data_IF_519385032216
#
_entry.id   IF_519385032216
#
_cell.length_a   1.000
_cell.length_b   1.000
_cell.length_c   1.000
_cell.angle_alpha   90.00
_cell.angle_beta   90.00
_cell.angle_gamma   90.00
#
_symmetry.space_group_name_H-M   'P 1'
#
loop_
_entity.id
_entity.type
_entity.pdbx_description
1 polymer ?
#
# COMPACT_ATOMS: atom_id res chain seq x y z
N UNK A 1 -5.48 20.98 -4.87
CA UNK A 1 -4.62 19.64 -4.15
C UNK A 1 -5.56 18.20 -4.41
N UNK A 2 -5.06 17.37 -4.16
CA UNK A 2 -5.65 16.11 -4.59
C UNK A 2 -5.44 15.50 -3.53
N UNK A 3 -7.46 15.52 -3.22
CA UNK A 3 -8.05 15.21 -2.28
C UNK A 3 -7.35 12.90 -2.05
N UNK A 4 -6.52 12.64 -1.70
CA UNK A 4 -6.35 10.95 -1.08
C UNK A 4 -7.78 10.33 -0.91
N UNK A 5 -9.01 10.94 -0.59
CA UNK A 5 -10.48 10.73 -0.53
C UNK A 5 -10.98 9.60 -1.49
N UNK A 6 -10.09 10.46 -2.84
CA UNK A 6 -11.30 9.92 -4.01
C UNK A 6 -10.27 9.63 -5.14
N UNK A 7 -9.20 8.81 -4.27
CA UNK A 7 -8.28 8.11 -5.46
C UNK A 7 -8.41 7.22 -6.00
N UNK A 8 -10.08 6.29 -5.82
CA UNK A 8 -10.42 4.91 -6.52
C UNK A 8 -11.18 5.19 -7.83
N UNK A 9 -12.15 6.78 -7.96
CA UNK A 9 -12.39 7.49 -8.98
C UNK A 9 -11.10 8.01 -9.63
N UNK A 10 -10.04 8.59 -9.04
CA UNK A 10 -8.85 9.33 -10.16
C UNK A 10 -8.32 8.11 -10.86
N UNK A 11 -8.29 6.75 -9.76
CA UNK A 11 -7.64 5.66 -11.04
C UNK A 11 -8.36 4.96 -12.05
N UNK A 12 -9.90 5.41 -11.93
CA UNK A 12 -11.15 4.86 -12.65
C UNK A 12 -10.70 5.86 -14.04
N UNK A 13 -10.73 7.19 -13.92
CA UNK A 13 -10.66 8.14 -14.96
C UNK A 13 -9.33 7.83 -15.54
N UNK A 14 -7.71 7.90 -15.21
CA UNK A 14 -7.12 7.51 -15.70
C UNK A 14 -7.03 6.49 -16.78
N UNK A 15 -7.45 5.32 -15.93
CA UNK A 15 -7.87 4.24 -16.61
C UNK A 15 -8.34 4.42 -18.34
N UNK A 16 -9.14 4.91 -17.86
CA UNK A 16 -10.64 5.62 -19.13
C UNK A 16 -10.16 6.25 -20.19
N UNK A 17 -8.51 7.29 -19.48
CA UNK A 17 -8.19 7.93 -20.17
C UNK A 17 -6.87 7.55 -20.99
N UNK A 18 -6.22 6.07 -20.75
CA UNK A 18 -5.17 5.36 -21.19
C UNK A 18 -5.94 4.37 -22.35
N UNK A 19 -7.26 4.28 -22.29
CA UNK A 19 -7.69 2.99 -23.27
C UNK A 19 -8.36 4.36 -24.21
N UNK A 20 -8.70 5.65 -23.96
CA UNK A 20 -9.08 6.42 -25.21
C UNK A 20 -7.93 7.03 -25.70
N UNK A 21 -6.79 6.71 -25.59
CA UNK A 21 -5.85 7.32 -25.98
C UNK A 21 -5.04 6.83 -27.80
N UNK A 22 -5.73 8.37 -28.39
CA UNK A 22 -5.39 8.21 -30.09
C UNK A 22 -4.20 7.41 -30.34
N UNK A 23 -4.14 5.91 -31.06
CA UNK A 23 -2.75 5.37 -31.02
C UNK A 23 -2.47 4.51 -30.11
N UNK A 24 -2.79 4.51 -28.86
CA UNK A 24 -2.89 3.33 -27.91
C UNK A 24 -1.62 3.70 -27.32
N UNK A 25 -0.65 4.36 -27.20
CA UNK A 25 0.26 4.95 -26.28
C UNK A 25 -0.17 6.42 -25.29
N UNK A 26 0.04 6.31 -24.24
CA UNK A 26 -0.51 7.59 -23.57
C UNK A 26 0.40 8.28 -22.95
N UNK A 27 0.56 9.81 -22.16
CA UNK A 27 1.48 10.41 -21.94
C UNK A 27 2.10 9.58 -20.55
N UNK A 28 3.44 9.78 -20.30
CA UNK A 28 4.45 9.37 -20.28
C UNK A 28 3.95 9.94 -18.28
N UNK A 29 3.08 10.76 -18.08
CA UNK A 29 2.41 11.79 -16.63
C UNK A 29 1.27 10.89 -16.33
N UNK A 30 0.62 10.37 -17.35
CA UNK A 30 -0.58 10.28 -16.83
C UNK A 30 -0.25 8.50 -16.33
N UNK A 31 0.59 7.62 -17.20
CA UNK A 31 1.62 6.59 -16.70
C UNK A 31 2.06 6.19 -15.27
N UNK A 32 2.73 7.48 -14.67
CA UNK A 32 3.31 7.75 -13.52
C UNK A 32 2.26 8.21 -12.65
N UNK A 33 1.48 8.66 -12.58
CA UNK A 33 0.27 8.81 -11.91
C UNK A 33 -0.25 7.56 -11.90
N UNK A 34 -1.20 6.80 -12.74
CA UNK A 34 -1.56 6.00 -12.44
C UNK A 34 -0.90 4.89 -12.23
N UNK A 35 0.15 4.47 -12.13
CA UNK A 35 1.20 3.93 -11.54
C UNK A 35 1.65 3.82 -9.86
N UNK A 36 0.99 5.28 -9.44
CA UNK A 36 1.49 5.56 -7.83
C UNK A 36 0.63 5.36 -7.47
N UNK A 37 -0.58 5.47 -8.27
CA UNK A 37 -1.76 5.02 -7.14
C UNK A 37 -1.86 3.00 -6.96
N UNK A 38 -1.60 2.57 -8.16
CA UNK A 38 -1.68 1.15 -7.98
C UNK A 38 -0.47 0.74 -6.77
N UNK A 39 0.51 1.73 -6.76
CA UNK A 39 1.39 1.59 -5.29
C UNK A 39 0.90 1.56 -4.18
N UNK A 40 -0.45 2.72 -3.94
CA UNK A 40 -0.91 3.56 -2.78
C UNK A 40 -2.17 2.34 -2.58
N UNK A 41 -2.56 1.61 -3.55
CA UNK A 41 -3.85 1.02 -3.06
C UNK A 41 -3.02 -0.56 -2.80
N UNK A 42 -1.68 -0.48 -2.73
CA UNK A 42 -0.81 -1.69 -2.82
C UNK A 42 -1.48 -3.12 -3.69
N UNK A 43 -1.62 -2.43 -5.17
CA UNK A 43 -2.34 -3.75 -6.13
C UNK A 43 -0.93 -3.52 -7.16
N UNK A 44 -0.20 -4.13 -6.81
CA UNK A 44 1.18 -4.09 -7.11
C UNK A 44 1.26 -5.38 -8.29
N UNK A 45 0.34 -5.88 -8.24
CA UNK A 45 0.20 -6.53 -9.51
C UNK A 45 -0.52 -5.53 -10.71
N UNK A 46 -1.38 -5.08 -10.69
CA UNK A 46 -1.85 -4.21 -11.89
C UNK A 46 -1.10 -3.56 -11.79
N UNK A 47 0.13 -2.90 -11.10
CA UNK A 47 1.27 -2.46 -11.36
C UNK A 47 1.89 -2.40 -11.91
N UNK A 48 2.58 -4.16 -11.79
CA UNK A 48 3.45 -4.98 -12.57
C UNK A 48 3.16 -5.15 -14.46
N UNK A 49 1.86 -5.18 -14.53
CA UNK A 49 1.21 -5.10 -15.39
C UNK A 49 1.31 -4.05 -15.96
N UNK A 50 0.83 -2.98 -15.71
CA UNK A 50 0.49 -1.23 -16.40
C UNK A 50 2.79 -1.63 -16.58
N UNK A 51 3.61 -1.49 -16.02
CA UNK A 51 4.91 -1.15 -15.96
C UNK A 51 5.21 -2.20 -17.59
N UNK A 52 4.55 -3.74 -17.47
CA UNK A 52 4.69 -4.30 -18.62
C UNK A 52 4.33 -3.70 -20.13
N UNK A 53 3.05 -2.74 -20.21
CA UNK A 53 2.22 -2.32 -21.16
C UNK A 53 3.40 -1.13 -21.89
N UNK A 54 3.80 -0.56 -20.62
CA UNK A 54 4.71 0.93 -21.17
C UNK A 54 5.36 0.41 -21.64
N UNK A 55 5.65 1.28 -23.53
CA UNK A 55 6.78 1.04 -24.01
C UNK A 55 8.07 1.36 -23.92
N UNK A 56 8.62 1.26 -24.36
CA UNK A 56 10.37 1.26 -24.08
C UNK A 56 10.87 2.86 -23.83
N UNK A 57 10.52 3.22 -25.08
CA UNK A 57 10.78 4.53 -25.95
C UNK A 57 10.35 5.56 -24.45
N UNK A 58 9.29 5.34 -23.45
CA UNK A 58 8.58 6.14 -22.33
C UNK A 58 9.29 5.76 -21.71
N UNK A 59 9.73 4.64 -21.25
CA UNK A 59 10.72 4.54 -19.87
C UNK A 59 11.98 4.56 -20.19
N UNK A 60 12.79 5.13 -21.14
CA UNK A 60 14.00 5.74 -21.41
C UNK A 60 14.56 7.03 -21.23
N UNK A 61 13.09 7.93 -21.63
CA UNK A 61 12.46 8.97 -21.76
C UNK A 61 12.31 9.61 -20.62
N UNK A 62 11.61 9.03 -19.44
CA UNK A 62 11.08 9.26 -18.62
C UNK A 62 11.73 8.51 -17.04
N UNK A 63 12.80 9.02 -16.54
CA UNK A 63 13.47 8.76 -15.70
C UNK A 63 12.56 8.45 -13.96
N UNK A 64 12.28 9.44 -13.63
CA UNK A 64 10.87 9.10 -12.79
C UNK A 64 10.23 8.22 -12.60
N UNK A 65 9.45 7.75 -13.81
CA UNK A 65 8.42 6.72 -14.21
C UNK A 65 9.65 5.17 -13.37
N UNK A 66 10.70 5.21 -13.85
CA UNK A 66 12.10 3.88 -13.38
C UNK A 66 12.01 4.15 -11.96
N UNK A 67 12.00 5.39 -11.02
CA UNK A 67 12.38 5.43 -9.76
C UNK A 67 11.17 4.92 -8.80
N UNK A 68 9.55 5.31 -9.80
CA UNK A 68 8.26 4.82 -9.22
C UNK A 68 8.26 3.36 -9.22
N UNK A 69 8.52 2.68 -10.27
CA UNK A 69 8.96 1.35 -10.41
C UNK A 69 9.89 0.38 -9.65
N UNK A 70 10.68 1.33 -9.35
CA UNK A 70 12.08 0.98 -8.30
C UNK A 70 11.52 0.63 -6.78
N UNK A 71 10.34 1.69 -6.56
CA UNK A 71 9.56 1.62 -4.91
C UNK A 71 8.69 0.71 -5.65
N UNK A 72 7.87 0.08 -6.55
CA UNK A 72 6.85 -0.84 -6.88
C UNK A 72 7.91 -2.45 -6.73
N UNK A 73 9.20 -2.32 -6.97
CA UNK A 73 9.84 -4.03 -7.17
C UNK A 73 10.19 -3.63 -5.50
N UNK A 74 10.53 -2.89 -4.46
CA UNK A 74 10.85 -3.16 -3.14
C UNK A 74 9.61 -3.42 -2.45
N UNK A 75 8.91 -2.81 -2.97
CA UNK A 75 7.57 -3.85 -2.47
C UNK A 75 7.21 -4.56 -2.59
N UNK A 76 7.27 -5.33 -3.95
CA UNK A 76 7.06 -6.66 -4.34
C UNK A 76 8.00 -7.52 -3.23
N UNK A 77 9.40 -7.16 -3.25
CA UNK A 77 10.06 -8.12 -2.09
C UNK A 77 9.64 -8.27 -1.04
N UNK A 78 9.37 -6.92 -0.49
CA UNK A 78 8.75 -6.44 1.30
C UNK A 78 9.98 -6.43 2.04
N UNK A 79 10.81 -5.82 0.89
CA UNK A 79 12.10 -4.83 1.22
C UNK A 79 11.95 -3.32 2.04
N UNK A 80 11.30 -2.89 3.15
CA UNK A 80 10.85 -2.28 4.10
C UNK A 80 11.91 -0.87 3.61
N UNK A 81 13.11 -1.26 4.13
CA UNK A 81 14.03 -0.12 4.03
C UNK A 81 14.51 0.16 2.75
N UNK A 82 14.30 -0.26 1.81
CA UNK A 82 14.81 -0.32 0.18
C UNK A 82 13.39 0.60 -0.23
N UNK A 83 12.39 0.68 0.79
CA UNK A 83 11.02 1.64 0.20
C UNK A 83 11.10 2.28 0.62
N UNK A 84 11.39 2.60 1.78
CA UNK A 84 12.04 4.21 2.66
C UNK A 84 12.82 4.53 1.69
N UNK A 85 13.93 4.40 1.41
CA UNK A 85 15.30 5.24 0.66
C UNK A 85 14.44 5.35 -0.98
N UNK A 86 13.62 4.58 -1.49
CA UNK A 86 13.70 4.88 -2.88
C UNK A 86 12.40 6.01 -2.87
N UNK A 87 11.39 5.99 -1.90
CA UNK A 87 10.79 7.40 -1.66
C UNK A 87 11.56 8.77 -1.23
N UNK A 88 12.59 8.71 -0.31
CA UNK A 88 13.22 9.68 0.26
C UNK A 88 14.40 10.17 -1.05
N UNK A 89 15.12 9.30 -1.64
CA UNK A 89 15.73 9.64 -2.65
C UNK A 89 15.30 10.60 -3.78
N UNK A 90 14.27 10.45 -4.24
CA UNK A 90 13.36 10.85 -5.73
C UNK A 90 13.27 11.93 -5.23
N UNK A 91 12.97 12.99 -6.22
CA UNK A 91 12.02 14.34 -6.31
C UNK A 91 11.11 14.21 -6.95
N UNK A 92 9.51 13.83 -6.71
CA UNK A 92 8.34 13.54 -7.32
C UNK A 92 7.83 15.08 -8.51
N UNK A 93 7.56 14.88 -9.63
CA UNK A 93 6.64 15.78 -9.97
C UNK A 93 5.15 16.32 -9.17
N UNK A 94 4.69 17.30 -9.13
CA UNK A 94 3.50 17.95 -8.48
C UNK A 94 2.23 17.20 -8.77
N UNK A 95 2.27 16.42 -9.48
CA UNK A 95 1.14 15.40 -9.64
C UNK A 95 1.16 14.14 -9.21
N UNK A 96 2.44 13.70 -8.69
CA UNK A 96 2.89 12.14 -7.86
C UNK A 96 2.97 12.28 -6.93
N UNK A 97 4.28 13.78 -6.26
CA UNK A 97 4.54 13.92 -5.24
C UNK A 97 3.45 13.73 -3.65
N UNK A 98 1.90 14.07 -3.87
CA UNK A 98 1.23 13.58 -3.07
C UNK A 98 0.52 12.28 -2.55
N UNK A 99 0.67 11.03 -3.66
CA UNK A 99 -0.09 10.36 -3.55
C UNK A 99 1.08 9.49 -3.06
N UNK A 100 2.96 9.55 -3.33
CA UNK A 100 4.11 8.88 -3.22
C UNK A 100 3.96 9.74 -1.42
N UNK A 101 3.75 11.08 -1.02
CA UNK A 101 3.86 10.99 0.71
C UNK A 101 2.93 9.96 1.13
N UNK A 102 1.86 10.28 0.59
CA UNK A 102 0.49 9.18 0.97
C UNK A 102 1.06 7.55 1.35
N UNK A 103 1.89 7.21 0.14
CA UNK A 103 2.01 5.57 0.37
C UNK A 103 3.38 5.54 1.41
N UNK A 104 3.95 6.34 1.29
CA UNK A 104 5.15 6.42 2.48
C UNK A 104 4.01 6.28 4.27
N UNK A 105 3.11 6.76 4.28
CA UNK A 105 2.25 6.74 5.21
C UNK A 105 1.86 5.69 5.50
N UNK A 106 0.74 4.93 4.63
CA UNK A 106 -0.08 3.86 4.34
C UNK A 106 0.90 2.85 4.46
N UNK A 107 2.17 2.79 4.40
CA UNK A 107 3.20 1.49 4.56
C UNK A 107 3.80 1.76 5.51
N UNK A 108 3.91 3.15 6.22
CA UNK A 108 4.23 2.77 7.88
C UNK A 108 3.08 2.00 8.77
N UNK A 109 1.48 2.77 8.37
CA UNK A 109 0.24 2.29 8.95
C UNK A 109 0.28 0.96 8.72
N UNK A 110 0.44 0.13 7.72
CA UNK A 110 0.51 -1.18 7.71
C UNK A 110 1.86 -2.46 8.51
N UNK A 111 2.72 -1.47 8.46
CA UNK A 111 4.00 -1.88 8.94
C UNK A 111 3.46 -2.41 11.04
N UNK A 112 2.93 -1.17 11.16
CA UNK A 112 2.65 -0.78 12.53
C UNK A 112 1.41 -2.05 12.69
N UNK A 113 0.50 -2.03 11.86
CA UNK A 113 -0.43 -3.41 12.24
C UNK A 113 0.46 -4.65 12.01
N UNK A 114 1.17 -4.66 11.14
CA UNK A 114 1.91 -6.14 10.84
C UNK A 114 2.55 -6.43 12.13
N UNK A 115 3.09 -5.18 12.72
CA UNK A 115 4.36 -5.22 14.08
C UNK A 115 3.21 -6.11 15.59
N UNK A 116 1.97 -5.20 15.37
CA UNK A 116 0.83 -5.45 16.10
C UNK A 116 0.44 -7.20 16.25
N UNK A 117 0.74 -7.73 14.92
CA UNK A 117 -0.19 -8.75 14.73
C UNK A 117 0.93 -10.02 15.16
N UNK A 118 2.59 -10.10 14.21
CA UNK A 118 2.93 -10.68 14.30
C UNK A 118 4.46 -11.16 15.31
N UNK A 119 4.28 -10.02 16.19
CA UNK A 119 5.04 -9.41 17.17
C UNK A 119 4.28 -9.67 18.56
N UNK A 120 5.16 -10.58 19.24
CA UNK A 120 4.85 -10.11 20.89
C UNK A 120 6.32 -9.67 21.22
N UNK A 121 7.14 -9.40 21.20
CA UNK A 121 8.96 -8.29 21.23
C UNK A 121 9.19 -8.52 20.06
N UNK A 122 9.97 -7.33 20.18
CA UNK A 122 10.48 -6.78 18.85
C UNK A 122 11.95 -5.44 19.27
N UNK A 123 13.37 -5.97 19.02
CA UNK A 123 14.25 -4.83 19.37
C UNK A 123 13.63 -3.44 18.54
N UNK A 124 14.31 -2.61 19.33
CA UNK A 124 14.25 -1.24 18.61
C UNK A 124 14.57 -1.30 17.90
N UNK A 125 15.73 -1.79 17.16
CA UNK A 125 16.64 -1.18 16.57
C UNK A 125 16.00 -2.03 14.85
N UNK A 126 15.66 -2.88 15.47
CA UNK A 126 14.57 -3.70 14.13
C UNK A 126 12.78 -3.16 13.65
N UNK A 127 12.49 -2.38 14.91
CA UNK A 127 11.33 -1.44 14.51
C UNK A 127 12.14 -0.05 13.83
N UNK A 128 13.29 0.15 13.89
CA UNK A 128 13.32 1.20 13.45
C UNK A 128 13.62 1.28 11.90
N UNK A 129 14.43 0.02 11.49
CA UNK A 129 14.43 -0.53 10.28
C UNK A 129 13.43 -0.87 9.67
N UNK A 130 11.95 -1.43 10.37
CA UNK A 130 11.05 -1.41 9.70
C UNK A 130 9.52 -0.56 9.44
N UNK A 131 10.31 0.49 10.04
CA UNK A 131 9.42 1.92 9.50
C UNK A 131 10.42 3.25 9.59
N UNK A 132 11.18 2.66 9.03
CA UNK A 132 11.83 3.92 8.38
C UNK A 132 12.16 5.19 9.01
N UNK A 133 12.76 4.81 10.11
CA UNK A 133 12.80 6.50 11.34
C UNK A 133 13.62 6.29 11.78
N UNK A 134 14.11 7.11 12.68
CA UNK A 134 15.33 6.80 13.75
C UNK A 134 14.53 5.88 15.28
N UNK A 135 15.90 5.75 15.94
CA UNK A 135 15.27 5.10 17.29
C UNK A 135 13.93 5.66 18.18
N UNK A 136 15.03 6.99 18.15
CA UNK A 136 14.37 8.41 18.86
C UNK A 136 12.66 8.08 18.52
N UNK A 137 11.83 8.11 17.47
CA UNK A 137 10.73 8.70 16.45
C UNK A 137 10.12 7.19 16.81
N UNK A 138 11.07 6.17 16.39
CA UNK A 138 10.24 4.42 17.31
C UNK A 138 9.65 4.36 18.43
N UNK A 139 10.36 4.92 19.41
CA UNK A 139 10.32 5.34 21.12
C UNK A 139 8.72 6.53 21.47
N UNK A 140 9.20 7.36 20.95
CA UNK A 140 7.70 8.25 20.55
C UNK A 140 6.11 7.60 19.42
N UNK A 141 6.63 6.67 18.80
CA UNK A 141 5.34 6.19 18.20
C UNK A 141 5.54 5.24 19.28
N UNK A 142 6.07 4.07 19.82
CA UNK A 142 5.87 2.65 20.50
C UNK A 142 5.03 3.51 21.90
N UNK A 143 5.31 4.60 22.40
CA UNK A 143 4.77 5.42 23.54
C UNK A 143 3.20 5.67 22.98
N UNK A 144 2.99 6.55 21.87
CA UNK A 144 2.00 7.10 21.31
C UNK A 144 0.54 5.82 21.07
N UNK A 145 1.36 4.43 20.74
CA UNK A 145 0.60 3.16 20.54
C UNK A 145 0.51 2.69 22.38
N UNK A 146 1.16 3.06 23.22
CA UNK A 146 0.68 2.60 24.46
C UNK A 146 1.30 1.28 23.95
N UNK A 147 2.40 0.96 23.07
CA UNK A 147 3.69 -0.13 23.62
C UNK A 147 4.54 -0.07 24.81
N UNK A 148 4.77 -2.02 25.48
CA UNK A 148 5.58 -1.36 26.41
C UNK A 148 6.89 -1.21 25.88
N UNK A 149 8.09 -0.59 26.79
CA UNK A 149 9.54 -0.58 26.25
C UNK A 149 10.39 -0.96 27.44
N UNK A 150 10.96 -2.16 27.52
CA UNK A 150 11.94 -2.86 28.41
C UNK A 150 13.52 -2.59 27.78
N UNK A 151 14.42 -1.84 28.63
CA UNK A 151 15.84 -2.99 28.17
C UNK A 151 16.32 -2.53 26.42
N UNK A 152 15.37 -1.71 25.65
CA UNK A 152 15.27 -1.56 23.99
C UNK A 152 14.60 -2.89 23.24
N UNK A 153 13.84 -3.20 24.29
CA UNK A 153 12.51 -4.48 23.53
C UNK A 153 11.44 -3.79 23.59
N UNK A 154 10.90 -3.87 22.39
CA UNK A 154 8.76 -3.55 22.24
C UNK A 154 8.33 -4.62 22.74
N UNK A 155 7.28 -4.26 23.48
CA UNK A 155 6.30 -5.50 22.92
C UNK A 155 4.86 -4.58 22.60
N UNK A 156 4.95 -4.70 21.39
CA UNK A 156 3.40 -3.91 20.84
C UNK A 156 2.29 -5.13 21.43
N UNK A 157 0.91 -4.02 21.57
CA UNK A 157 -0.57 -4.45 22.21
C UNK A 157 -0.98 -4.99 20.80
N UNK A 158 -1.15 -6.45 20.97
CA UNK A 158 -1.84 -6.97 20.03
C UNK A 158 -3.31 -6.20 19.87
N UNK A 159 -3.30 -5.99 18.68
CA UNK A 159 -4.67 -5.40 18.20
C UNK A 159 -5.59 -6.54 18.20
N UNK A 160 -6.42 -7.11 19.26
CA UNK A 160 -7.34 -7.86 19.53
C UNK A 160 -8.35 -8.03 18.33
N UNK A 161 -7.91 -9.74 17.41
CA UNK A 161 -8.83 -9.40 16.63
C UNK A 161 -10.19 -8.98 17.01
N UNK A 162 -11.56 -8.99 16.27
CA UNK A 162 -12.86 -8.30 16.41
C UNK A 162 -13.35 -10.13 16.05
N UNK A 163 -13.43 -11.02 17.54
CA UNK A 163 -13.71 -12.52 16.51
C UNK A 163 -14.79 -12.12 15.73
N UNK A 164 -14.53 -12.41 14.48
CA UNK A 164 -15.39 -13.09 13.56
C UNK A 164 -16.58 -13.44 13.98
N UNK A 165 -17.98 -12.16 13.75
CA UNK A 165 -19.49 -12.71 14.45
C UNK A 165 -19.36 -13.35 13.32
N UNK A 166 -19.26 -15.30 13.60
CA UNK A 166 -19.85 -16.20 12.99
C UNK A 166 -21.39 -15.55 12.24
N UNK A 167 -21.36 -15.35 11.20
CA UNK A 167 -22.70 -15.10 10.41
C UNK A 167 -23.55 -15.69 11.13
N UNK A 168 -24.45 -14.41 11.29
CA UNK A 168 -25.86 -14.33 12.39
C UNK A 168 -26.65 -15.25 12.29
N UNK A 169 -27.50 -16.06 12.28
CA UNK A 169 -27.92 -17.24 12.98
C UNK A 169 -28.49 -17.10 11.54
N UNK A 170 -29.34 -16.00 11.87
CA UNK A 170 -30.84 -15.75 10.38
C UNK A 170 -30.06 -16.07 9.12
N UNK A 171 -28.71 -15.33 8.74
CA UNK A 171 -28.24 -15.75 7.51
C UNK A 171 -27.92 -16.98 7.21
N UNK A 172 -27.52 -17.62 8.12
CA UNK A 172 -27.06 -18.95 8.09
C UNK A 172 -28.29 -19.87 7.47
N UNK A 173 -29.87 -19.67 8.51
CA UNK A 173 -31.06 -19.97 8.33
C UNK A 173 -31.38 -19.66 6.82
N UNK A 174 -31.19 -18.47 5.89
CA UNK A 174 -32.19 -18.23 5.32
C UNK A 174 -31.22 -18.89 4.06
N UNK A 175 -29.86 -18.79 4.30
CA UNK A 175 -28.88 -19.42 2.79
C UNK A 175 -29.27 -21.13 3.23
N UNK A 176 -29.36 -21.56 4.45
CA UNK A 176 -30.13 -22.81 4.46
C UNK A 176 -30.99 -23.56 3.82
N UNK A 177 -31.96 -22.27 4.19
CA UNK A 177 -33.51 -22.61 3.33
C UNK A 177 -33.40 -22.66 1.43
N UNK A 178 -32.97 -21.53 1.51
CA UNK A 178 -32.30 -21.86 0.02
C UNK A 178 -31.67 -22.70 -0.83
N UNK A 179 -30.75 -23.27 -0.15
CA UNK A 179 -30.12 -24.82 -0.77
C UNK A 179 -31.11 -26.35 -0.58
N UNK A 180 -31.88 -26.06 0.23
CA UNK A 180 -33.27 -26.57 0.48
C UNK A 180 -34.13 -26.63 -0.79
N UNK A 181 -34.67 -25.10 -1.00
CA UNK A 181 -35.27 -25.21 -2.19
C UNK A 181 -34.83 -25.27 -3.77
N UNK A 182 -33.61 -25.42 -3.67
CA UNK A 182 -32.92 -25.50 -4.84
C UNK A 182 -33.03 -26.65 -5.31
N UNK A 183 -32.59 -27.68 -4.12
CA UNK A 183 -32.52 -29.06 -4.24
C UNK A 183 -34.02 -29.91 -4.40
N UNK A 184 -35.29 -29.23 -3.82
CA UNK A 184 -36.52 -29.83 -3.70
C UNK A 184 -37.14 -29.40 -5.40
N UNK A 185 -36.25 -28.53 -6.48
CA UNK A 185 -36.97 -28.60 -7.61
C UNK A 185 -36.13 -29.60 -9.20
#
# INVERSE_FOLDING_TARGET
>A
MISLENIDQLAEELEKQELQAQGGVSTPQLYGQLLAIYLYQFDLCNAKFLWKRIPQNIKSQNTELGHIWNVGKAMWQRELPAVYTALSSTSWTDNVKPIMVGLKDKVREKCIGLVCKAYSSLNLEMLSLLLGMTTQEAIELAKKNGWNIEDNIIFPVQQTSIPVNITSTEQQLHKLTNFVSFLEN
#
